data_IF_007154194389
#
_entry.id   IF_007154194389
#
_cell.length_a   1.000
_cell.length_b   1.000
_cell.length_c   1.000
_cell.angle_alpha   90.00
_cell.angle_beta   90.00
_cell.angle_gamma   90.00
#
_symmetry.space_group_name_H-M   'P 1'
#
loop_
_entity.id
_entity.type
_entity.pdbx_description
1 polymer ?
#
# COMPACT_ATOMS: atom_id res chain seq x y z
N UNK A 1 1.45 16.76 -18.99
CA UNK A 1 1.81 15.63 -20.06
C UNK A 1 3.10 14.32 -20.00
N UNK A 2 4.50 15.46 -18.78
CA UNK A 2 5.64 15.09 -19.05
C UNK A 2 4.78 13.41 -18.28
N UNK A 3 4.58 13.69 -17.24
CA UNK A 3 4.16 12.22 -16.25
C UNK A 3 3.53 11.17 -16.86
N UNK A 4 2.43 11.56 -17.80
CA UNK A 4 1.86 10.27 -18.16
C UNK A 4 3.11 9.93 -19.51
N UNK A 5 3.47 10.59 -19.72
CA UNK A 5 4.78 10.17 -20.70
C UNK A 5 5.88 9.04 -20.01
N UNK A 6 6.12 9.10 -19.20
CA UNK A 6 7.19 8.46 -17.75
C UNK A 6 6.26 7.65 -17.61
N UNK A 7 5.47 7.59 -17.07
CA UNK A 7 4.83 6.28 -16.86
C UNK A 7 4.34 5.30 -17.95
N UNK A 8 4.19 6.05 -19.25
CA UNK A 8 3.54 4.91 -20.09
C UNK A 8 5.20 4.70 -20.35
N UNK A 9 6.15 4.83 -20.67
CA UNK A 9 7.60 4.67 -20.65
C UNK A 9 7.97 3.56 -20.10
N UNK A 10 7.65 3.75 -18.48
CA UNK A 10 7.90 2.43 -17.71
C UNK A 10 7.51 1.28 -17.73
N UNK A 11 5.61 1.45 -17.85
CA UNK A 11 5.11 0.33 -18.31
C UNK A 11 5.42 0.04 -19.64
N UNK A 12 6.22 -0.01 -20.72
CA UNK A 12 6.55 -0.41 -22.04
C UNK A 12 7.63 -0.81 -21.60
N UNK A 13 8.51 -0.29 -21.02
CA UNK A 13 10.09 -1.23 -20.43
C UNK A 13 10.05 -2.66 -19.43
N UNK A 14 8.40 -2.18 -18.85
CA UNK A 14 8.69 -3.30 -17.50
C UNK A 14 7.89 -4.78 -18.58
N UNK A 15 6.96 -4.16 -19.98
CA UNK A 15 6.12 -5.11 -20.32
C UNK A 15 7.49 -6.07 -21.45
N UNK A 16 8.40 -5.10 -22.16
CA UNK A 16 9.72 -5.61 -22.78
C UNK A 16 10.33 -6.30 -21.58
N UNK A 17 11.09 -6.10 -20.60
CA UNK A 17 11.35 -6.94 -19.63
C UNK A 17 11.36 -8.58 -19.39
N UNK A 18 9.68 -8.17 -18.97
CA UNK A 18 8.78 -9.33 -18.46
C UNK A 18 8.54 -10.52 -20.02
N UNK A 19 8.02 -9.93 -20.85
CA UNK A 19 8.42 -10.84 -22.37
C UNK A 19 9.66 -11.65 -22.68
N UNK A 20 10.66 -10.93 -22.23
CA UNK A 20 12.14 -10.69 -22.26
C UNK A 20 12.39 -12.07 -21.74
N UNK A 21 12.42 -12.29 -20.19
CA UNK A 21 12.50 -13.11 -18.98
C UNK A 21 12.12 -14.09 -19.46
N UNK A 22 10.94 -14.15 -20.10
CA UNK A 22 9.29 -15.61 -20.45
C UNK A 22 8.62 -15.64 -20.17
N UNK A 23 7.72 -14.52 -19.65
CA UNK A 23 6.67 -14.14 -19.23
C UNK A 23 5.28 -14.60 -20.52
N UNK A 24 4.61 -15.38 -20.42
CA UNK A 24 3.75 -15.76 -21.78
C UNK A 24 2.81 -14.67 -21.69
N UNK A 25 2.50 -13.23 -20.61
CA UNK A 25 1.65 -12.07 -20.65
C UNK A 25 1.37 -11.38 -19.60
N UNK A 26 1.09 -10.17 -19.51
CA UNK A 26 1.23 -9.26 -18.34
C UNK A 26 0.01 -8.80 -18.08
N UNK A 27 -0.18 -8.54 -16.51
CA UNK A 27 -1.27 -7.84 -15.82
C UNK A 27 -1.61 -6.91 -16.14
N UNK A 28 -2.70 -6.01 -16.31
CA UNK A 28 -2.92 -4.69 -16.20
C UNK A 28 -4.67 -4.21 -15.39
N UNK A 29 -4.06 -3.07 -14.68
CA UNK A 29 -5.47 -2.81 -13.34
C UNK A 29 -6.32 -2.06 -14.65
N UNK A 30 -5.88 -1.51 -15.71
CA UNK A 30 -6.68 -0.64 -16.46
C UNK A 30 -6.48 -0.93 -17.73
N UNK A 31 -8.04 -0.90 -18.57
CA UNK A 31 -7.97 -1.32 -19.86
C UNK A 31 -7.19 -0.24 -21.16
N UNK A 32 -7.05 0.81 -20.66
CA UNK A 32 -6.24 1.85 -22.09
C UNK A 32 -4.16 1.04 -21.75
N UNK A 33 -3.96 0.66 -20.54
CA UNK A 33 -2.68 -0.27 -20.38
C UNK A 33 -2.69 -1.31 -21.44
N UNK A 34 -3.73 -1.87 -21.98
CA UNK A 34 -4.40 -3.02 -22.89
C UNK A 34 -3.71 -2.68 -24.32
N UNK A 35 -3.68 -1.71 -24.62
CA UNK A 35 -3.62 -0.84 -25.82
C UNK A 35 -1.98 -0.69 -25.75
N UNK A 36 -1.01 -0.22 -24.51
CA UNK A 36 0.52 0.03 -24.57
C UNK A 36 0.86 -1.25 -24.91
N UNK A 37 1.08 -2.24 -23.48
CA UNK A 37 1.72 -3.48 -23.69
C UNK A 37 1.11 -4.66 -24.50
N UNK A 38 -0.08 -4.71 -24.99
CA UNK A 38 -0.33 -6.08 -25.84
C UNK A 38 0.66 -5.71 -27.27
N UNK A 39 1.29 -4.78 -27.88
CA UNK A 39 2.20 -4.56 -29.00
C UNK A 39 3.35 -5.09 -28.63
N UNK A 40 3.61 -5.06 -27.61
CA UNK A 40 5.10 -6.07 -27.16
C UNK A 40 4.73 -7.56 -27.33
N UNK A 41 4.09 -8.41 -27.29
CA UNK A 41 3.90 -9.78 -26.96
C UNK A 41 3.30 -9.97 -29.07
N UNK A 42 2.92 -8.82 -29.21
CA UNK A 42 2.05 -9.09 -30.77
C UNK A 42 3.58 -9.32 -31.79
N UNK A 43 4.18 -8.15 -31.41
CA UNK A 43 5.53 -7.99 -31.64
C UNK A 43 5.67 -9.43 -32.53
N UNK A 44 6.46 -10.46 -31.21
CA UNK A 44 6.62 -12.16 -31.03
C UNK A 44 6.15 -12.97 -31.42
N UNK A 45 4.56 -12.65 -31.59
CA UNK A 45 3.79 -13.23 -32.60
C UNK A 45 3.26 -14.63 -32.21
N UNK A 46 4.11 -15.33 -31.12
CA UNK A 46 4.26 -16.36 -30.25
C UNK A 46 2.76 -16.66 -29.38
N UNK A 47 1.64 -17.57 -29.52
CA UNK A 47 0.47 -17.74 -28.37
C UNK A 47 0.66 -17.95 -27.18
N UNK A 48 2.36 -18.24 -26.53
CA UNK A 48 3.21 -18.31 -25.46
C UNK A 48 4.12 -18.78 -25.17
N UNK A 49 4.70 -18.40 -24.01
CA UNK A 49 6.25 -18.98 -23.85
C UNK A 49 6.73 -20.16 -23.21
N UNK A 50 5.57 -21.33 -22.84
CA UNK A 50 5.62 -22.32 -22.20
C UNK A 50 6.47 -23.45 -22.85
N UNK A 51 7.07 -23.46 -24.02
CA UNK A 51 8.08 -24.10 -24.49
C UNK A 51 9.74 -23.92 -24.06
N UNK A 52 9.69 -22.65 -23.43
CA UNK A 52 10.61 -21.80 -23.61
C UNK A 52 11.88 -22.60 -22.94
N UNK A 53 12.98 -23.16 -22.96
CA UNK A 53 13.63 -23.83 -22.27
C UNK A 53 14.80 -23.02 -21.15
N UNK A 54 14.24 -22.93 -20.01
CA UNK A 54 14.86 -22.39 -18.96
C UNK A 54 16.40 -23.28 -18.55
N UNK A 55 17.05 -23.04 -18.21
CA UNK A 55 18.84 -23.57 -17.35
C UNK A 55 17.79 -24.57 -16.11
N UNK A 56 18.31 -25.82 -16.30
CA UNK A 56 18.16 -26.23 -15.03
C UNK A 56 17.35 -25.49 -13.66
N UNK A 57 16.64 -25.89 -12.68
CA UNK A 57 16.71 -25.03 -11.78
C UNK A 57 17.88 -25.85 -10.74
N UNK A 58 18.59 -25.34 -9.88
CA UNK A 58 19.05 -25.41 -9.02
C UNK A 58 18.53 -25.26 -7.24
N UNK A 59 19.15 -26.02 -6.73
CA UNK A 59 18.75 -26.30 -5.10
C UNK A 59 19.80 -26.58 -4.31
N UNK A 60 20.82 -25.13 -4.41
CA UNK A 60 21.76 -25.19 -3.67
C UNK A 60 21.51 -24.33 -2.42
N UNK A 61 22.81 -23.88 -1.17
CA UNK A 61 22.51 -23.44 -0.37
C UNK A 61 22.17 -21.88 -0.60
N UNK A 62 22.92 -21.26 -2.18
CA UNK A 62 22.55 -20.13 -2.52
C UNK A 62 21.48 -19.96 -2.98
N UNK A 63 21.01 -20.71 -3.69
CA UNK A 63 19.70 -20.45 -3.99
C UNK A 63 19.14 -19.93 -3.03
N UNK A 64 18.83 -20.98 -2.00
CA UNK A 64 17.93 -20.70 -1.17
C UNK A 64 18.20 -19.74 0.36
N UNK A 65 19.24 -18.76 -0.02
CA UNK A 65 19.97 -17.30 0.29
C UNK A 65 19.15 -16.95 -0.13
N UNK A 66 19.42 -16.73 -1.67
CA UNK A 66 18.79 -15.60 -2.83
C UNK A 66 17.13 -15.81 -2.67
N UNK A 67 16.51 -16.53 -2.23
CA UNK A 67 14.88 -16.52 -1.96
C UNK A 67 14.70 -15.50 -1.02
N UNK A 68 15.62 -15.10 0.25
CA UNK A 68 14.91 -14.18 1.51
C UNK A 68 16.41 -13.42 1.76
N UNK A 69 17.08 -12.83 0.45
CA UNK A 69 17.71 -11.49 0.19
C UNK A 69 16.83 -10.55 0.27
N UNK A 70 17.31 -9.71 1.45
CA UNK A 70 17.12 -8.22 1.65
C UNK A 70 17.54 -7.42 0.67
N UNK A 71 17.32 -6.89 -0.30
CA UNK A 71 18.08 -5.54 -1.06
C UNK A 71 17.86 -4.66 -0.08
N UNK A 72 19.11 -3.42 -0.27
CA UNK A 72 19.25 -1.99 0.29
C UNK A 72 17.74 -1.41 -0.45
N UNK A 73 16.71 -0.72 0.36
CA UNK A 73 15.95 -0.45 -0.35
C UNK A 73 16.00 1.13 0.59
N UNK A 74 15.09 2.25 0.23
CA UNK A 74 14.87 3.29 0.55
C UNK A 74 14.31 3.60 1.46
N UNK A 75 14.60 4.08 2.60
CA UNK A 75 13.49 4.31 3.55
C UNK A 75 14.09 5.60 4.13
N UNK A 76 12.62 6.61 3.33
CA UNK A 76 12.61 8.07 3.29
C UNK A 76 11.46 8.61 3.85
N UNK A 77 11.29 9.85 4.48
CA UNK A 77 10.45 10.57 4.65
C UNK A 77 9.29 10.39 4.23
N UNK A 78 9.72 11.12 2.49
CA UNK A 78 8.88 10.99 1.26
C UNK A 78 8.09 9.62 0.94
N UNK A 79 8.96 8.35 1.28
CA UNK A 79 8.47 7.13 1.38
C UNK A 79 7.23 6.60 2.34
N UNK A 80 7.72 6.84 3.70
CA UNK A 80 6.77 7.31 4.73
C UNK A 80 5.03 7.76 4.70
N UNK A 81 6.00 8.93 3.95
CA UNK A 81 4.17 9.52 3.61
C UNK A 81 2.83 9.02 2.42
N UNK A 82 4.21 8.50 1.56
CA UNK A 82 3.64 8.01 0.49
C UNK A 82 2.39 6.40 1.43
N UNK A 83 3.30 5.83 1.53
CA UNK A 83 3.07 4.25 2.69
C UNK A 83 1.38 4.68 3.23
N UNK A 84 1.70 6.17 4.27
CA UNK A 84 0.48 6.70 4.92
C UNK A 84 -0.86 7.04 4.45
N UNK A 85 -0.60 7.44 3.17
CA UNK A 85 -1.44 8.70 2.92
C UNK A 85 -2.13 7.72 1.99
N UNK A 86 -1.56 6.79 1.42
CA UNK A 86 -2.41 5.67 0.23
C UNK A 86 -3.12 4.27 1.48
N UNK A 87 -2.24 3.53 2.55
CA UNK A 87 -3.01 2.86 3.09
C UNK A 87 -4.39 3.77 3.94
N UNK A 88 -3.64 5.07 3.94
CA UNK A 88 -5.09 5.52 4.76
C UNK A 88 -6.66 6.20 3.91
N UNK A 89 -6.56 6.39 2.16
CA UNK A 89 -6.95 6.76 1.46
C UNK A 89 -8.12 5.06 0.63
N UNK A 90 -7.07 4.15 1.06
CA UNK A 90 -7.75 2.86 0.93
C UNK A 90 -8.54 2.19 1.46
N UNK A 91 -8.22 2.25 2.99
CA UNK A 91 -9.02 1.96 4.18
C UNK A 91 -10.58 2.77 4.08
N UNK A 92 -10.32 4.05 3.88
CA UNK A 92 -11.84 4.96 3.55
C UNK A 92 -12.31 4.49 2.29
N UNK A 93 -11.91 4.11 1.29
CA UNK A 93 -12.48 3.88 0.34
C UNK A 93 -13.06 2.40 0.22
N UNK A 94 -12.14 1.44 0.81
CA UNK A 94 -12.93 0.39 1.06
C UNK A 94 -14.50 0.64 2.01
N UNK A 95 -14.59 1.45 3.01
CA UNK A 95 -16.15 1.95 3.64
C UNK A 95 -16.93 2.66 2.96
N UNK A 96 -16.30 2.88 1.91
CA UNK A 96 -17.30 3.87 0.67
C UNK A 96 -17.46 2.77 -0.34
N UNK A 97 -17.68 1.27 0.01
CA UNK A 97 -17.48 0.07 -0.87
C UNK A 97 -16.73 0.18 -1.99
N UNK A 98 -15.75 0.82 -1.96
CA UNK A 98 -14.65 0.93 -3.39
C UNK A 98 -13.75 -0.24 -3.23
N UNK A 99 -13.16 -1.35 -3.45
CA UNK A 99 -12.49 -2.07 -3.39
C UNK A 99 -11.21 -2.11 -4.34
N UNK A 100 -11.76 -1.60 -5.67
CA UNK A 100 -10.64 -1.19 -6.99
C UNK A 100 -10.72 0.27 -6.59
N UNK A 101 -9.79 1.23 -6.25
CA UNK A 101 -9.55 2.22 -6.28
C UNK A 101 -8.34 3.37 -6.72
N UNK A 102 -8.85 4.24 -7.86
CA UNK A 102 -7.77 5.06 -8.24
C UNK A 102 -7.06 6.35 -7.25
N UNK A 103 -5.63 6.09 -6.61
CA UNK A 103 -5.31 6.51 -5.50
C UNK A 103 -3.91 7.35 -5.81
N UNK A 104 -3.92 8.15 -5.06
CA UNK A 104 -2.62 9.08 -5.33
C UNK A 104 -1.99 9.70 -4.05
N UNK A 105 -0.74 9.63 -3.68
CA UNK A 105 -0.53 10.30 -2.69
C UNK A 105 -0.43 11.67 -2.22
N UNK A 106 -0.91 11.99 -1.42
CA UNK A 106 -1.63 13.60 -0.67
C UNK A 106 -0.34 14.79 -1.69
N UNK A 107 0.69 14.35 -1.21
CA UNK A 107 1.55 15.41 -1.43
C UNK A 107 1.59 15.97 -3.28
N UNK A 108 1.11 14.78 -4.14
CA UNK A 108 1.07 15.17 -5.39
C UNK A 108 -1.09 15.59 -5.32
N UNK A 109 -1.58 15.68 -4.76
CA UNK A 109 -2.80 16.53 -5.26
C UNK A 109 -2.81 17.40 -6.11
N UNK A 110 -3.66 17.96 -6.78
CA UNK A 110 -3.91 18.98 -7.85
C UNK A 110 -2.56 19.05 -8.31
N UNK A 111 -1.77 17.51 -8.72
CA UNK A 111 -0.88 17.76 -9.93
C UNK A 111 -1.42 16.51 -10.52
N UNK A 112 -1.98 17.63 -11.86
CA UNK A 112 -2.69 16.96 -12.92
C UNK A 112 -1.23 16.26 -13.58
N UNK A 113 0.42 16.13 -13.39
CA UNK A 113 1.43 15.57 -14.19
C UNK A 113 1.52 14.05 -13.61
N UNK A 114 1.01 13.82 -11.95
CA UNK A 114 1.27 12.80 -11.11
C UNK A 114 -0.18 12.13 -11.60
N UNK A 115 -0.15 10.29 -12.11
CA UNK A 115 -1.34 9.81 -12.23
C UNK A 115 -1.91 8.85 -11.28
N UNK A 116 -3.18 8.84 -11.02
CA UNK A 116 -3.76 7.88 -10.45
C UNK A 116 -3.36 6.43 -10.30
N UNK A 117 -2.93 5.62 -9.58
CA UNK A 117 -2.32 4.10 -9.42
C UNK A 117 -4.02 3.20 -9.24
N UNK A 118 -4.32 2.35 -9.97
CA UNK A 118 -5.36 1.50 -9.30
C UNK A 118 -4.82 0.55 -8.47
N UNK A 119 -5.32 1.01 -6.87
CA UNK A 119 -5.02 0.15 -6.09
C UNK A 119 -6.19 -0.86 -5.30
N UNK A 120 -5.22 -2.06 -4.97
CA UNK A 120 -6.56 -2.89 -4.20
C UNK A 120 -5.97 -3.42 -2.86
N UNK A 121 -6.48 -3.94 -1.81
CA UNK A 121 -5.97 -4.22 -1.10
C UNK A 121 -4.83 -4.86 -0.64
N UNK A 122 -4.34 -5.98 -1.39
CA UNK A 122 -2.67 -6.07 -1.60
C UNK A 122 -1.47 -4.48 -0.76
N UNK A 123 -2.07 -3.77 -1.82
CA UNK A 123 -1.40 -2.23 -2.25
C UNK A 123 -1.46 -1.49 -0.09
N UNK A 124 -3.09 -1.78 0.45
CA UNK A 124 -3.02 -1.36 1.75
C UNK A 124 -2.13 -1.90 2.86
N UNK A 125 -2.28 -3.95 2.35
CA UNK A 125 -1.54 -4.83 3.29
C UNK A 125 0.22 -4.15 3.44
N UNK A 126 0.36 -4.49 2.35
CA UNK A 126 2.27 -4.16 2.34
C UNK A 126 2.23 -2.91 2.81
N UNK A 127 1.60 -1.19 2.77
CA UNK A 127 1.95 -0.46 3.27
C UNK A 127 1.75 0.02 4.77
N UNK A 128 1.43 -0.50 5.35
CA UNK A 128 0.36 -0.89 6.73
C UNK A 128 2.23 -1.49 7.20
N UNK A 129 1.94 -2.93 6.60
CA UNK A 129 3.24 -3.53 7.45
C UNK A 129 4.95 -3.11 7.47
N UNK A 130 5.27 -2.44 6.24
CA UNK A 130 6.50 -1.66 6.15
C UNK A 130 6.26 -0.98 7.01
N UNK A 131 5.19 -0.32 7.32
CA UNK A 131 5.44 1.05 8.73
C UNK A 131 5.93 -0.01 9.62
N UNK A 132 4.92 -0.40 10.10
CA UNK A 132 4.76 -1.72 11.21
C UNK A 132 6.26 -2.01 11.52
N UNK A 133 7.04 -2.62 10.46
CA UNK A 133 8.30 -2.98 10.10
C UNK A 133 9.04 -1.81 10.77
N UNK A 134 9.23 -0.89 9.97
CA UNK A 134 9.97 0.36 9.97
C UNK A 134 9.93 0.52 11.49
N UNK A 135 9.10 1.12 12.41
CA UNK A 135 8.77 1.19 13.97
C UNK A 135 9.14 0.11 14.69
N UNK A 136 8.62 -1.11 14.51
CA UNK A 136 8.82 -1.98 15.47
C UNK A 136 10.62 -2.88 15.42
N UNK A 137 10.61 -2.84 14.18
CA UNK A 137 12.45 -3.27 13.93
C UNK A 137 13.28 -2.27 13.96
N UNK A 138 13.04 -1.00 14.18
CA UNK A 138 14.24 0.42 14.64
C UNK A 138 14.92 0.55 13.19
N UNK A 139 13.38 0.57 11.98
CA UNK A 139 13.91 0.90 10.91
C UNK A 139 14.95 2.48 10.60
N UNK A 140 16.07 2.03 9.96
CA UNK A 140 17.47 3.37 9.66
C UNK A 140 16.79 3.92 8.41
N UNK A 141 16.63 5.40 8.79
CA UNK A 141 16.33 6.10 7.43
C UNK A 141 17.47 6.52 6.94
N UNK A 142 17.09 6.69 5.21
CA UNK A 142 18.61 6.40 4.17
C UNK A 142 18.42 7.40 3.47
N UNK A 143 18.10 8.54 4.10
CA UNK A 143 18.20 10.37 4.03
C UNK A 143 18.16 11.33 5.11
N UNK A 144 18.79 12.54 4.67
CA UNK A 144 18.30 13.71 5.43
C UNK A 144 17.10 14.06 5.21
N UNK A 145 16.31 14.56 6.15
CA UNK A 145 14.96 15.03 5.97
C UNK A 145 15.38 16.19 6.81
N UNK A 146 15.20 17.52 6.04
CA UNK A 146 15.79 19.09 6.73
C UNK A 146 14.72 19.35 7.67
N UNK A 147 13.24 19.70 7.11
CA UNK A 147 12.14 19.90 7.96
C UNK A 147 11.76 19.17 9.29
N UNK A 148 11.89 17.78 9.14
CA UNK A 148 11.54 17.17 10.12
C UNK A 148 13.09 17.18 11.19
N UNK A 149 14.13 18.00 10.45
CA UNK A 149 14.99 17.36 11.71
C UNK A 149 15.46 16.25 11.62
N UNK A 150 15.43 15.47 10.83
CA UNK A 150 15.62 13.87 10.60
C UNK A 150 17.08 13.73 9.75
N UNK A 151 18.43 12.88 10.77
CA UNK A 151 19.31 12.45 9.54
C UNK A 151 19.19 11.07 9.35
N UNK A 152 19.96 10.90 7.99
CA UNK A 152 20.46 10.01 7.67
C UNK A 152 20.72 8.54 8.68
N UNK A 153 20.39 7.34 8.80
CA UNK A 153 20.90 6.84 9.93
C UNK A 153 19.88 6.59 11.40
N UNK A 154 19.44 7.69 11.31
CA UNK A 154 18.07 7.65 12.48
C UNK A 154 16.95 6.73 12.39
N UNK A 155 16.74 6.19 13.13
CA UNK A 155 15.70 5.02 13.67
C UNK A 155 13.64 5.79 13.26
N UNK A 156 13.13 5.10 12.75
CA UNK A 156 11.63 5.57 12.15
C UNK A 156 11.39 5.24 13.73
N UNK A 157 11.39 6.47 14.35
CA UNK A 157 10.49 5.77 16.29
C UNK A 157 8.75 6.51 15.72
N UNK A 158 8.22 5.97 17.40
CA UNK A 158 7.10 6.14 17.62
C UNK A 158 6.77 8.27 17.10
N UNK A 159 7.30 8.76 17.78
CA UNK A 159 7.28 10.27 17.32
C UNK A 159 6.68 10.89 16.15
N UNK A 160 8.26 10.19 15.22
CA UNK A 160 8.27 10.51 14.12
C UNK A 160 6.76 9.99 12.99
N UNK A 161 6.41 8.54 13.64
CA UNK A 161 5.47 8.22 13.28
C UNK A 161 3.59 8.86 13.39
N UNK A 162 3.90 9.19 14.74
CA UNK A 162 2.59 9.59 15.16
C UNK A 162 3.13 11.58 14.41
N UNK A 163 3.66 12.20 13.87
CA UNK A 163 4.00 13.72 13.62
C UNK A 163 3.21 13.12 12.04
N UNK A 164 4.23 12.09 11.50
CA UNK A 164 3.53 11.97 10.02
C UNK A 164 2.01 11.60 9.70
N UNK A 165 1.77 10.63 10.65
CA UNK A 165 0.40 10.10 11.14
C UNK A 165 -0.66 11.25 10.74
N UNK A 166 -0.61 12.55 11.79
CA UNK A 166 -1.03 13.53 11.78
C UNK A 166 -0.84 14.43 10.46
N UNK A 167 0.24 14.97 10.21
CA UNK A 167 -0.24 16.22 8.79
C UNK A 167 -0.75 14.96 7.65
N UNK A 168 -0.19 14.11 7.14
CA UNK A 168 -0.98 12.82 6.35
C UNK A 168 -2.53 12.89 6.09
N UNK A 169 -2.84 12.86 7.10
CA UNK A 169 -4.75 12.63 8.17
C UNK A 169 -5.05 14.36 7.42
N UNK A 170 -4.05 15.08 8.04
CA UNK A 170 -4.74 16.61 7.49
C UNK A 170 -4.85 17.13 6.04
N UNK A 171 -4.22 16.72 5.61
CA UNK A 171 -3.92 16.76 4.35
C UNK A 171 -5.31 15.90 3.34
N UNK A 172 -5.22 15.06 4.21
CA UNK A 172 -6.87 14.14 3.49
C UNK A 172 -7.96 14.66 3.46
N UNK A 173 -8.35 15.86 5.06
CA UNK A 173 -9.45 16.28 5.51
C UNK A 173 -9.26 17.19 4.69
N UNK A 174 -8.28 18.40 4.21
CA UNK A 174 -8.18 19.43 3.20
C UNK A 174 -8.41 19.20 1.80
N UNK A 175 -7.96 18.07 1.36
CA UNK A 175 -8.05 17.33 0.05
C UNK A 175 -9.52 17.79 -0.55
N UNK A 176 -9.58 18.03 -2.68
CA UNK A 176 -10.84 18.66 -2.51
C UNK A 176 -11.65 17.07 -2.83
N UNK A 177 -13.00 17.51 -3.10
CA UNK A 177 -13.82 16.11 -3.24
C UNK A 177 -13.50 15.01 -4.14
N UNK A 178 -12.92 15.74 -5.18
CA UNK A 178 -12.54 14.88 -6.73
C UNK A 178 -10.95 13.76 -5.60
N UNK A 179 -10.42 13.97 -5.37
CA UNK A 179 -9.43 12.93 -4.34
C UNK A 179 -9.63 12.44 -3.14
N UNK A 180 -11.04 13.07 -2.18
CA UNK A 180 -11.00 12.61 -1.26
C UNK A 180 -12.62 12.83 -0.65
N UNK A 181 -13.34 12.06 -0.43
CA UNK A 181 -14.95 12.59 -0.86
C UNK A 181 -15.58 13.41 0.61
N UNK A 182 -15.47 14.33 0.68
CA UNK A 182 -16.55 15.57 1.64
C UNK A 182 -17.09 14.82 2.62
N UNK A 183 -18.33 13.96 2.43
CA UNK A 183 -18.49 13.33 2.64
C UNK A 183 -18.17 11.98 3.86
N UNK A 184 -16.86 11.26 3.50
CA UNK A 184 -16.04 10.37 3.84
C UNK A 184 -15.69 11.11 5.16
N UNK A 185 -15.12 12.48 4.61
CA UNK A 185 -13.98 13.07 5.93
C UNK A 185 -14.27 13.23 7.27
N UNK A 186 -15.79 12.93 7.62
CA UNK A 186 -16.73 12.99 8.73
C UNK A 186 -17.28 12.08 9.24
N UNK A 187 -17.33 10.69 8.43
CA UNK A 187 -17.74 9.36 8.64
C UNK A 187 -16.64 8.13 8.46
N UNK A 188 -16.24 7.62 7.54
CA UNK A 188 -15.41 7.09 7.18
C UNK A 188 -14.12 6.95 7.18
N UNK A 189 -13.49 8.25 7.16
CA UNK A 189 -11.90 8.72 7.00
C UNK A 189 -11.12 8.38 8.21
N UNK A 190 -11.77 9.21 9.11
CA UNK A 190 -11.49 8.65 11.23
C UNK A 190 -11.68 7.68 11.34
N UNK A 191 -12.35 6.78 11.50
CA UNK A 191 -12.79 5.15 11.41
C UNK A 191 -11.16 4.20 10.74
N UNK A 192 -10.90 4.69 9.38
CA UNK A 192 -9.48 3.95 8.84
C UNK A 192 -8.14 4.62 9.15
N UNK A 193 -8.46 5.99 9.80
CA UNK A 193 -7.12 6.62 10.55
C UNK A 193 -7.16 6.17 11.88
N UNK A 194 -8.02 4.94 12.47
CA UNK A 194 -7.92 4.85 14.12
C UNK A 194 -7.24 3.35 13.49
N UNK A 195 -8.07 2.68 12.89
CA UNK A 195 -7.05 1.74 12.12
C UNK A 195 -6.32 1.74 12.25
N UNK A 196 -5.16 2.86 10.75
CA UNK A 196 -3.65 2.65 10.61
C UNK A 196 -3.22 3.26 11.80
N UNK A 197 -4.14 3.69 12.72
CA UNK A 197 -2.62 4.18 13.61
C UNK A 197 -2.87 2.62 15.03
N UNK A 198 -3.93 2.37 15.09
CA UNK A 198 -3.86 1.02 16.06
C UNK A 198 -2.94 -0.11 15.61
N UNK A 199 -2.87 -0.66 14.49
CA UNK A 199 -2.25 -1.44 13.60
C UNK A 199 -0.93 -1.04 13.71
N UNK A 200 -0.65 -0.04 13.23
CA UNK A 200 0.94 0.65 12.99
C UNK A 200 1.19 0.56 14.65
N UNK A 201 1.03 0.89 15.33
CA UNK A 201 1.29 0.65 17.07
C UNK A 201 1.28 -0.62 17.90
N UNK A 202 0.48 -1.74 17.30
CA UNK A 202 0.16 -2.64 17.89
C UNK A 202 1.59 -3.56 18.21
N UNK A 203 1.55 -4.02 19.23
CA UNK A 203 2.67 -5.15 19.74
C UNK A 203 3.32 -5.85 19.36
N UNK A 204 1.76 -6.89 18.91
CA UNK A 204 1.89 -8.00 17.75
C UNK A 204 1.03 -7.17 16.22
N UNK A 205 2.00 -7.31 15.34
CA UNK A 205 1.59 -7.37 14.02
C UNK A 205 0.12 -8.19 13.77
N UNK A 206 -0.66 -7.56 13.22
CA UNK A 206 -2.18 -7.83 13.03
C UNK A 206 -1.95 -8.96 11.50
N UNK A 207 -2.44 -9.88 11.23
CA UNK A 207 -1.97 -10.42 10.27
C UNK A 207 -2.49 -9.74 8.79
N UNK A 208 -3.52 -8.95 9.15
CA UNK A 208 -4.03 -8.32 7.66
C UNK A 208 -4.77 -7.15 8.14
N UNK A 209 -4.64 -6.34 7.51
CA UNK A 209 -5.45 -5.04 7.46
C UNK A 209 -6.90 -5.20 7.12
N UNK A 210 -7.15 -5.92 6.38
CA UNK A 210 -8.74 -6.48 5.87
C UNK A 210 -9.79 -6.63 7.22
N UNK A 211 -8.94 -7.47 8.08
CA UNK A 211 -9.80 -8.07 8.62
C UNK A 211 -10.10 -6.84 10.12
N UNK A 212 -9.23 -5.75 10.33
CA UNK A 212 -9.90 -4.71 11.22
C UNK A 212 -10.99 -4.18 10.14
N UNK A 213 -10.80 -3.83 8.76
CA UNK A 213 -11.92 -3.31 7.26
C UNK A 213 -13.00 -3.96 8.13
N UNK A 214 -13.04 -5.18 7.50
CA UNK A 214 -14.22 -6.13 7.40
C UNK A 214 -15.13 -5.57 9.03
N UNK A 215 -14.41 -5.71 9.86
CA UNK A 215 -15.02 -5.45 11.15
C UNK A 215 -15.89 -4.02 11.56
N UNK A 216 -15.31 -3.13 10.55
CA UNK A 216 -15.73 -1.72 10.43
C UNK A 216 -16.98 -1.41 8.94
N UNK A 217 -17.29 -2.47 8.59
CA UNK A 217 -18.17 -2.19 6.95
C UNK A 217 -19.31 -2.21 7.32
N UNK A 218 -19.82 -0.87 6.79
CA UNK A 218 -21.46 -0.31 7.30
C UNK A 218 -21.42 0.33 8.22
N UNK A 219 -20.14 0.47 9.28
CA UNK A 219 -20.00 1.52 10.16
C UNK A 219 -19.74 2.86 10.07
N UNK A 220 -20.61 3.91 10.14
CA UNK A 220 -19.90 5.18 10.46
C UNK A 220 -20.10 5.83 11.58
N UNK A 221 -20.39 5.23 12.81
CA UNK A 221 -19.60 5.71 14.61
C UNK A 221 -18.49 5.39 14.48
N UNK A 222 -17.63 5.83 15.14
CA UNK A 222 -16.29 5.94 15.52
C UNK A 222 -16.20 5.73 16.49
N UNK A 223 -17.50 5.47 17.68
CA UNK A 223 -16.68 5.11 18.88
C UNK A 223 -17.12 3.61 18.70
N UNK A 224 -18.16 2.88 18.31
CA UNK A 224 -18.43 1.54 17.73
C UNK A 224 -16.73 1.10 17.37
N UNK A 225 -16.13 2.05 16.19
CA UNK A 225 -15.13 1.61 15.58
C UNK A 225 -13.70 1.27 16.65
N UNK A 226 -13.61 2.07 17.14
CA UNK A 226 -12.85 2.03 18.38
C UNK A 226 -12.81 1.03 19.60
N UNK A 227 -14.02 0.73 19.54
CA UNK A 227 -14.29 -0.30 20.93
C UNK A 227 -14.00 -1.76 19.97
N UNK A 228 -14.42 -1.71 18.53
CA UNK A 228 -14.09 -2.95 17.73
C UNK A 228 -12.87 -3.17 17.41
N UNK A 229 -11.88 -1.96 17.08
CA UNK A 229 -10.72 -2.09 16.99
C UNK A 229 -9.43 -2.80 18.33
N UNK A 230 -10.10 -2.01 19.23
CA UNK A 230 -9.66 -2.29 20.88
C UNK A 230 -10.05 -4.01 20.68
N UNK A 231 -11.61 -4.21 20.82
CA UNK A 231 -11.76 -6.18 20.91
C UNK A 231 -10.59 -7.21 19.96
N UNK A 232 -10.44 -6.78 18.54
CA UNK A 232 -9.72 -7.05 17.65
C UNK A 232 -8.37 -7.35 18.50
N UNK A 233 -7.46 -6.24 18.64
CA UNK A 233 -6.22 -6.15 18.94
C UNK A 233 -6.30 -7.29 20.22
N UNK A 234 -7.37 -7.42 21.49
CA UNK A 234 -7.39 -7.83 22.55
C UNK A 234 -7.10 -9.10 22.42
N UNK A 235 -7.94 -9.70 21.78
CA UNK A 235 -7.93 -11.21 20.96
C UNK A 235 -6.71 -11.36 20.32
N UNK A 236 -6.27 -10.79 19.67
CA UNK A 236 -4.94 -11.18 18.91
C UNK A 236 -3.78 -11.34 20.17
N UNK A 237 -3.82 -10.39 21.08
CA UNK A 237 -2.61 -10.51 21.75
C UNK A 237 -3.06 -11.69 23.29
N UNK A 238 -4.32 -11.08 23.07
CA UNK A 238 -4.77 -12.89 24.09
C UNK A 238 -4.02 -14.12 24.21
N UNK A 239 -4.73 -14.53 22.66
CA UNK A 239 -4.64 -15.90 21.89
C UNK A 239 -4.04 -16.16 20.56
N UNK A 240 -3.81 -15.21 20.08
CA UNK A 240 -3.56 -15.09 18.53
C UNK A 240 -4.79 -15.27 18.14
N UNK A 241 -6.33 -15.09 18.39
CA UNK A 241 -7.60 -15.16 17.60
C UNK A 241 -7.58 -13.78 16.61
N UNK A 242 -7.96 -14.15 15.76
CA UNK A 242 -8.60 -13.36 14.56
C UNK A 242 -9.28 -13.26 14.32
N UNK A 243 -10.52 -11.85 14.31
CA UNK A 243 -11.60 -11.59 14.23
C UNK A 243 -11.92 -11.42 12.81
N UNK A 244 -12.87 -11.81 12.10
CA UNK A 244 -12.19 -12.11 10.63
C UNK A 244 -13.57 -11.23 9.67
N UNK A 245 -15.12 -11.92 10.74
CA UNK A 245 -16.00 -11.43 10.44
C UNK A 245 -16.65 -10.10 11.30
N UNK A 246 -17.76 -9.39 10.67
CA UNK A 246 -18.29 -8.19 11.18
C UNK A 246 -19.48 -8.77 11.98
N UNK A 247 -19.64 -8.04 13.30
CA UNK A 247 -20.83 -9.04 14.24
C UNK A 247 -22.05 -8.19 13.87
N UNK A 248 -22.14 -7.42 13.02
CA UNK A 248 -23.65 -6.71 12.69
C UNK A 248 -23.96 -7.96 11.81
N UNK A 249 -23.08 -8.48 11.07
CA UNK A 249 -24.09 -9.36 9.95
C UNK A 249 -23.74 -10.76 10.35
N UNK A 250 -25.38 -11.07 10.66
CA UNK A 250 -25.67 -12.38 10.79
C UNK A 250 -25.44 -13.49 10.34
#
# INVERSE_FOLDING_TARGET
EKGIEDGMKQAMAGAEREQSEGASGKWVAHWKMVHLVRPVWEKVGDDNQAGRVFPPLTYTAQDADDLFLLEPAPRTIRGARNLLSVALQYGNAFFQGMQAVALKPADFFGNDDILYLMEDAATGEIRLSILWEWLHKGGRLTENDLELGVSEGDEFTLGLFGRLYAEEFEKLLAAADRDVYEHSKRTTLPIAGAIVDAYVKSELKPPWYIDLLNMNLDNADFEIARERIGMYLQALTKDGTRITDNQDFD
#
